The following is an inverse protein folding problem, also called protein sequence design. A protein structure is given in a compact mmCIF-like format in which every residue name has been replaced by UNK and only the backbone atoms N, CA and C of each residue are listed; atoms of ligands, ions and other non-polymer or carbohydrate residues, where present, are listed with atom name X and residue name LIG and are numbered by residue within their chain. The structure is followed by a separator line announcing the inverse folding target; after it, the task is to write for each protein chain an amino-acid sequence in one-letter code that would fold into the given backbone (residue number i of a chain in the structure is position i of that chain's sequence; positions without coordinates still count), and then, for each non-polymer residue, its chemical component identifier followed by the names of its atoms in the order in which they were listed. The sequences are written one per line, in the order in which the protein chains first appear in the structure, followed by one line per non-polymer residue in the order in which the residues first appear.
data_IF_436184252653
#
_entry.id   IF_436184252653
#
_cell.length_a   1.000
_cell.length_b   1.000
_cell.length_c   1.000
_cell.angle_alpha   90.00
_cell.angle_beta   90.00
_cell.angle_gamma   90.00
#
_symmetry.space_group_name_H-M   'P 1'
#
loop_
_entity.id
_entity.type
_entity.pdbx_description
1 polymer ?
#
# COMPACT_ATOMS: atom_id res chain seq x y z
N UNK A 1 -13.02 -20.02 36.19
CA UNK A 1 -12.69 -18.76 35.48
C UNK A 1 -11.53 -18.63 34.33
N UNK A 2 -11.57 -18.43 33.38
CA UNK A 2 -10.68 -19.32 32.40
C UNK A 2 -10.54 -18.25 32.03
N UNK A 3 -9.18 -17.53 32.00
CA UNK A 3 -8.09 -16.20 31.50
C UNK A 3 -8.26 -16.34 29.91
N UNK A 4 -8.39 -15.42 29.53
CA UNK A 4 -8.18 -15.40 27.98
C UNK A 4 -6.65 -15.45 27.38
N UNK A 5 -6.10 -16.27 26.71
CA UNK A 5 -4.74 -16.48 26.19
C UNK A 5 -5.10 -15.31 25.12
N UNK A 6 -3.72 -14.60 25.55
CA UNK A 6 -3.44 -13.34 24.43
C UNK A 6 -2.64 -14.09 23.22
N UNK A 7 -3.81 -13.87 22.16
CA UNK A 7 -3.20 -14.50 20.84
C UNK A 7 -2.03 -13.65 20.65
N UNK A 8 -0.95 -14.70 19.72
CA UNK A 8 0.59 -14.63 19.80
C UNK A 8 0.25 -13.03 18.69
N UNK A 9 0.85 -11.73 19.08
CA UNK A 9 0.73 -10.42 18.15
C UNK A 9 2.01 -11.02 17.56
N UNK A 10 1.36 -10.31 16.38
CA UNK A 10 2.39 -10.87 15.26
C UNK A 10 2.47 -9.30 14.44
N UNK A 11 3.58 -8.85 14.09
CA UNK A 11 3.71 -7.59 13.47
C UNK A 11 4.65 -7.71 12.09
N UNK A 12 3.71 -7.10 11.35
CA UNK A 12 4.15 -7.81 9.62
C UNK A 12 5.11 -6.59 9.78
N UNK A 13 6.32 -6.99 9.91
CA UNK A 13 7.53 -5.84 9.27
C UNK A 13 7.56 -5.40 8.02
N UNK A 14 7.93 -3.84 7.89
CA UNK A 14 8.22 -3.47 6.80
C UNK A 14 9.23 -4.65 6.22
N UNK A 15 10.13 -4.51 5.06
CA UNK A 15 11.17 -5.18 4.91
C UNK A 15 12.06 -4.44 5.95
N UNK A 16 12.73 -5.27 7.33
CA UNK A 16 13.89 -4.93 8.13
C UNK A 16 14.84 -4.11 7.54
N UNK A 17 14.52 -2.94 7.18
CA UNK A 17 16.08 -2.14 6.91
C UNK A 17 15.51 -0.65 6.59
N UNK A 18 16.49 0.78 6.58
CA UNK A 18 16.14 1.65 5.86
C UNK A 18 15.81 1.47 4.43
N UNK A 19 14.30 1.80 4.01
CA UNK A 19 13.94 1.33 2.39
C UNK A 19 15.34 2.44 1.56
N UNK A 20 15.32 1.38 0.60
CA UNK A 20 16.40 1.49 -0.11
C UNK A 20 15.81 2.40 -1.76
N UNK A 21 15.56 3.84 -1.11
CA UNK A 21 15.04 4.78 -2.35
C UNK A 21 15.80 5.07 -3.50
N UNK A 22 17.41 4.22 -3.65
CA UNK A 22 17.84 4.80 -5.34
C UNK A 22 17.29 3.39 -5.82
N UNK A 23 17.72 2.46 -5.22
CA UNK A 23 17.67 0.83 -6.13
C UNK A 23 15.89 0.93 -6.25
N UNK A 24 15.14 1.32 -5.25
CA UNK A 24 13.50 1.22 -5.31
C UNK A 24 13.48 1.91 -7.09
N UNK A 25 14.19 2.77 -6.97
CA UNK A 25 13.87 4.04 -8.02
C UNK A 25 14.49 3.47 -9.68
N UNK A 26 15.75 2.50 -9.51
CA UNK A 26 16.67 2.05 -10.61
C UNK A 26 15.61 0.34 -10.94
N UNK A 27 14.82 0.02 -10.15
CA UNK A 27 14.32 -1.20 -10.62
C UNK A 27 12.75 -0.59 -11.31
N UNK A 28 11.70 0.57 -10.60
CA UNK A 28 10.98 0.84 -11.19
C UNK A 28 11.23 1.64 -12.83
N UNK A 29 12.37 1.94 -12.49
CA UNK A 29 12.70 2.84 -13.91
C UNK A 29 12.77 1.60 -14.70
N UNK A 30 13.75 0.45 -14.76
CA UNK A 30 13.93 -0.44 -15.68
C UNK A 30 12.73 -0.90 -15.69
N UNK A 31 11.86 -1.07 -15.22
CA UNK A 31 10.30 -1.33 -15.20
C UNK A 31 9.70 -0.66 -16.63
N UNK A 32 9.61 0.58 -16.24
CA UNK A 32 8.91 1.38 -16.81
C UNK A 32 9.78 1.43 -18.18
N UNK A 33 11.04 1.07 -18.65
CA UNK A 33 11.26 1.49 -19.50
C UNK A 33 11.34 0.28 -20.44
N UNK A 34 10.83 -0.88 -20.34
CA UNK A 34 10.63 -1.95 -20.77
C UNK A 34 8.89 -2.11 -21.07
N UNK A 35 8.13 -1.20 -20.72
CA UNK A 35 7.11 -1.02 -20.97
C UNK A 35 6.48 0.22 -22.10
N UNK A 36 8.08 0.79 -22.00
CA UNK A 36 7.84 1.79 -23.30
C UNK A 36 7.07 3.44 -22.36
N UNK A 37 7.33 3.63 -20.68
CA UNK A 37 6.56 4.28 -20.40
C UNK A 37 8.24 5.49 -19.70
N UNK A 38 9.38 4.86 -19.29
CA UNK A 38 10.05 5.26 -19.09
C UNK A 38 10.79 6.76 -19.66
N UNK A 39 10.63 6.95 -21.20
CA UNK A 39 10.41 8.18 -21.54
C UNK A 39 10.35 9.24 -20.73
N UNK A 40 11.12 10.11 -20.64
CA UNK A 40 11.05 11.62 -20.07
C UNK A 40 10.15 11.41 -18.77
N UNK A 41 10.32 10.40 -18.01
CA UNK A 41 9.67 10.29 -16.55
C UNK A 41 10.61 10.21 -15.83
N UNK A 42 10.05 11.15 -14.38
CA UNK A 42 11.05 11.61 -13.33
C UNK A 42 10.12 10.33 -12.09
N UNK A 43 10.80 10.34 -11.46
CA UNK A 43 10.86 9.16 -10.25
C UNK A 43 10.91 9.69 -9.01
N UNK A 44 10.22 9.33 -8.04
CA UNK A 44 9.93 9.98 -6.53
C UNK A 44 9.85 9.22 -5.49
N UNK A 45 10.04 9.07 -4.20
CA UNK A 45 9.83 8.27 -3.52
C UNK A 45 8.58 9.17 -2.47
N UNK A 46 7.56 8.76 -2.01
CA UNK A 46 6.59 9.63 -1.35
C UNK A 46 5.99 8.40 -0.39
N UNK A 47 6.10 8.84 1.13
CA UNK A 47 6.59 7.88 2.11
C UNK A 47 5.15 7.78 2.50
N UNK A 48 4.22 8.30 2.83
CA UNK A 48 2.64 8.01 2.73
C UNK A 48 1.88 7.83 1.46
N UNK A 49 0.55 6.93 1.14
CA UNK A 49 0.34 6.51 0.08
C UNK A 49 -1.19 7.57 0.22
N UNK A 50 -1.67 8.18 1.28
CA UNK A 50 -2.39 9.26 1.19
C UNK A 50 -2.42 10.70 0.79
N UNK A 51 -0.66 10.75 0.59
CA UNK A 51 -0.13 11.96 0.02
C UNK A 51 0.17 11.41 -1.38
N UNK A 52 0.78 10.08 -1.68
CA UNK A 52 0.94 9.92 -3.32
C UNK A 52 -0.59 10.23 -3.53
N UNK A 53 -1.81 9.86 -3.11
CA UNK A 53 -3.32 9.92 -4.07
C UNK A 53 -3.55 11.41 -3.67
N UNK A 54 -3.45 12.14 -2.70
CA UNK A 54 -3.75 14.03 -3.04
C UNK A 54 -2.66 14.22 -3.98
N UNK A 55 -1.76 13.65 -4.25
CA UNK A 55 -1.12 14.46 -5.42
C UNK A 55 -1.06 13.71 -6.75
N UNK A 56 -1.96 12.61 -7.18
CA UNK A 56 -2.13 12.07 -7.97
C UNK A 56 -3.67 12.59 -7.97
N UNK A 57 -4.20 12.65 -7.68
CA UNK A 57 -5.50 14.03 -7.08
C UNK A 57 -5.89 14.95 -7.92
N UNK A 58 -4.56 15.47 -7.78
CA UNK A 58 -4.37 16.87 -7.96
C UNK A 58 -4.17 16.54 -9.70
N UNK A 59 -3.26 16.12 -10.18
CA UNK A 59 -2.19 16.02 -10.90
C UNK A 59 -2.75 15.06 -12.33
N UNK A 60 -3.87 14.15 -11.82
CA UNK A 60 -4.34 12.91 -12.73
C UNK A 60 -3.05 12.29 -13.03
N UNK A 61 -3.72 10.80 -13.54
CA UNK A 61 -2.99 9.58 -14.31
C UNK A 61 -2.56 10.12 -14.94
N UNK A 62 -1.35 9.71 -15.50
CA UNK A 62 -0.27 9.36 -16.80
C UNK A 62 -0.95 8.51 -18.12
N UNK A 63 -1.53 9.66 -19.15
CA UNK A 63 -2.33 8.51 -19.71
C UNK A 63 -1.41 7.45 -20.89
N UNK A 64 -0.33 7.76 -20.82
CA UNK A 64 0.92 6.38 -21.56
C UNK A 64 0.45 5.30 -20.42
N UNK A 65 0.07 4.95 -19.69
CA UNK A 65 -0.54 3.67 -18.87
C UNK A 65 -1.47 3.60 -19.04
N UNK A 66 -2.16 4.28 -20.17
CA UNK A 66 -3.96 3.25 -20.60
C UNK A 66 -3.82 2.04 -20.76
N UNK A 67 -2.96 1.63 -21.55
CA UNK A 67 -2.49 0.62 -22.27
C UNK A 67 -2.06 -0.86 -21.32
N UNK A 68 -1.23 -0.51 -20.03
CA UNK A 68 -0.33 -1.35 -19.10
C UNK A 68 -1.89 -1.30 -18.26
N UNK A 69 -2.69 -0.70 -17.94
CA UNK A 69 -3.96 -1.17 -17.02
C UNK A 69 -4.64 -2.25 -17.60
N UNK A 70 -4.27 -3.12 -18.54
CA UNK A 70 -5.21 -4.22 -18.89
C UNK A 70 -4.36 -5.43 -18.54
N UNK A 71 -3.11 -5.50 -18.68
CA UNK A 71 -2.15 -6.50 -17.65
C UNK A 71 -2.04 -6.72 -16.41
N UNK A 72 -2.13 -5.83 -15.73
CA UNK A 72 -2.82 -5.97 -14.44
C UNK A 72 -4.56 -5.83 -13.76
N UNK A 73 -4.69 -6.45 -14.72
CA UNK A 73 -6.42 -6.33 -14.30
C UNK A 73 -6.34 -7.63 -13.35
N UNK A 74 -7.83 -7.23 -12.35
CA UNK A 74 -8.46 -8.04 -11.34
C UNK A 74 -8.82 -9.66 -11.92
N UNK A 75 -7.54 -9.80 -12.48
CA UNK A 75 -8.44 -11.68 -12.96
C UNK A 75 -7.98 -12.33 -12.19
N UNK A 76 -7.79 -12.32 -10.41
CA UNK A 76 -7.72 -13.06 -9.50
C UNK A 76 -8.71 -12.67 -8.68
N UNK A 77 -9.87 -12.27 -9.33
CA UNK A 77 -11.20 -12.15 -8.73
C UNK A 77 -11.81 -14.07 -8.62
N UNK A 78 -11.37 -14.69 -7.66
CA UNK A 78 -12.14 -15.83 -7.51
C UNK A 78 -12.85 -15.27 -6.42
N UNK A 79 -14.13 -15.15 -6.93
CA UNK A 79 -15.73 -15.06 -6.01
C UNK A 79 -16.71 -15.02 -6.35
N UNK A 80 -17.96 -15.58 -6.08
CA UNK A 80 -19.02 -14.87 -6.36
C UNK A 80 -19.25 -13.51 -6.79
N UNK A 81 -19.92 -12.69 -8.02
CA UNK A 81 -19.56 -11.48 -8.21
C UNK A 81 -19.94 -10.09 -7.11
N UNK A 82 -20.31 -10.74 -6.03
CA UNK A 82 -20.21 -9.62 -4.70
C UNK A 82 -18.87 -9.61 -4.03
N UNK A 83 -17.95 -10.56 -3.72
CA UNK A 83 -17.12 -10.83 -2.81
C UNK A 83 -15.53 -11.31 -3.72
N UNK A 84 -15.00 -9.76 -4.01
CA UNK A 84 -13.47 -9.46 -4.04
C UNK A 84 -12.85 -9.91 -3.20
N UNK A 85 -11.98 -11.29 -2.83
CA UNK A 85 -11.13 -11.50 -1.99
C UNK A 85 -9.80 -11.30 -2.12
N UNK A 86 -9.67 -9.73 -1.46
CA UNK A 86 -8.04 -9.48 -1.50
C UNK A 86 -7.65 -10.13 -0.84
N UNK A 87 -6.85 -10.90 -1.32
CA UNK A 87 -5.98 -11.44 -0.65
C UNK A 87 -3.83 -10.74 -0.19
N UNK A 88 -3.97 -9.88 -0.99
CA UNK A 88 -3.05 -8.98 -0.76
C UNK A 88 -2.99 -7.97 0.28
N UNK A 89 -2.47 -7.72 0.99
CA UNK A 89 -2.11 -6.66 1.91
C UNK A 89 -2.28 -5.21 1.49
N UNK A 90 -1.15 -4.92 0.38
CA UNK A 90 -1.58 -3.92 -0.50
C UNK A 90 -2.87 -3.83 -0.96
N UNK A 91 -3.20 -4.22 -1.81
CA UNK A 91 -4.40 -4.11 -2.03
C UNK A 91 -5.52 -3.72 -0.75
N UNK A 92 -5.29 -4.41 0.40
CA UNK A 92 -6.39 -4.46 1.87
C UNK A 92 -5.98 -2.64 1.63
N UNK A 93 -5.12 -2.67 2.22
CA UNK A 93 -4.58 -1.31 2.90
C UNK A 93 -5.08 -0.13 1.83
N UNK A 94 -5.05 -0.56 0.31
CA UNK A 94 -5.35 0.41 -0.39
C UNK A 94 -6.36 0.78 -0.35
N UNK A 95 -7.59 -0.10 -0.60
CA UNK A 95 -8.65 0.20 -0.67
C UNK A 95 -9.58 0.47 0.41
N UNK A 96 -8.54 0.51 2.02
CA UNK A 96 -9.39 1.04 2.97
C UNK A 96 -8.47 2.59 3.06
N UNK A 97 -7.62 3.16 2.27
CA UNK A 97 -7.00 4.85 2.06
C UNK A 97 -7.81 5.12 1.07
N UNK A 98 -8.06 4.47 -0.11
CA UNK A 98 -8.85 5.16 -0.83
C UNK A 98 -10.87 5.41 -0.74
N UNK A 99 -10.90 4.71 0.02
CA UNK A 99 -12.65 4.65 0.41
C UNK A 99 -12.79 5.88 1.30
N UNK A 100 -11.37 6.43 2.01
CA UNK A 100 -11.39 7.79 3.04
C UNK A 100 -10.97 8.97 1.99
N UNK A 101 -11.33 8.53 0.61
CA UNK A 101 -11.04 9.38 -0.48
C UNK A 101 -13.03 10.07 -1.09
N UNK A 102 -12.88 11.43 -0.49
CA UNK A 102 -14.42 11.94 -1.31
C UNK A 102 -13.90 12.09 -2.39
N UNK A 103 -14.91 10.97 -3.66
CA UNK A 103 -14.63 11.62 -5.45
C UNK A 103 -13.91 11.16 -6.19
N UNK A 104 -13.50 9.59 -5.68
CA UNK A 104 -12.78 9.00 -6.10
C UNK A 104 -12.60 8.59 -7.34
N UNK A 105 -13.51 8.51 -8.05
CA UNK A 105 -14.03 8.96 -9.59
C UNK A 105 -12.89 8.75 -10.47
N UNK A 106 -11.97 9.77 -10.10
CA UNK A 106 -11.04 10.07 -11.13
C UNK A 106 -10.02 8.98 -10.81
N UNK A 107 -9.86 8.61 -10.00
CA UNK A 107 -8.86 7.01 -9.66
C UNK A 107 -9.26 6.08 -10.55
N UNK A 108 -8.81 5.71 -12.39
CA UNK A 108 -8.99 4.52 -13.02
C UNK A 108 -8.50 3.27 -11.87
N UNK A 109 -9.60 2.29 -12.27
CA UNK A 109 -9.19 1.10 -11.30
C UNK A 109 -8.09 0.19 -11.73
N UNK A 110 -7.89 1.04 -12.49
CA UNK A 110 -6.11 0.36 -12.93
C UNK A 110 -5.17 1.57 -12.89
N UNK A 111 -5.20 2.80 -12.26
CA UNK A 111 -3.91 2.93 -11.58
C UNK A 111 -3.08 1.90 -11.13
N UNK A 112 -1.40 1.89 -11.71
CA UNK A 112 -0.85 0.33 -11.27
C UNK A 112 -0.31 0.35 -9.65
N UNK A 113 -1.27 0.20 -8.82
CA UNK A 113 -1.21 0.73 -7.54
C UNK A 113 -0.20 -0.21 -6.89
N UNK A 114 -0.72 -1.80 -6.75
CA UNK A 114 0.07 -2.56 -6.11
C UNK A 114 1.04 -3.28 -6.88
N UNK A 115 2.76 -3.08 -6.23
CA UNK A 115 3.61 -3.87 -6.94
C UNK A 115 3.56 -5.45 -7.44
N UNK A 116 2.54 -5.55 -6.16
CA UNK A 116 2.72 -7.31 -6.06
C UNK A 116 1.87 -8.07 -7.75
N UNK A 117 0.65 -7.35 -7.44
CA UNK A 117 0.10 -7.42 -9.23
C UNK A 117 1.54 -7.38 -10.52
N UNK A 118 2.42 -7.01 -10.13
CA UNK A 118 3.55 -7.36 -11.52
C UNK A 118 4.56 -8.03 -11.07
N UNK A 119 4.82 -8.21 -9.91
CA UNK A 119 5.61 -8.96 -9.25
C UNK A 119 5.76 -10.24 -9.86
N UNK A 120 4.78 -11.02 -10.22
CA UNK A 120 4.20 -12.01 -11.14
C UNK A 120 4.92 -12.41 -12.68
N UNK A 121 4.97 -10.83 -13.28
CA UNK A 121 5.58 -10.51 -14.30
C UNK A 121 6.66 -9.80 -15.31
N UNK A 122 7.44 -9.08 -14.05
CA UNK A 122 8.94 -8.63 -14.25
C UNK A 122 9.17 -8.77 -12.87
N UNK A 123 10.81 -9.71 -13.54
CA UNK A 123 11.85 -9.54 -12.47
C UNK A 123 12.01 -7.90 -10.62
N UNK A 124 11.90 -6.94 -12.36
CA UNK A 124 12.24 -5.86 -11.43
C UNK A 124 11.40 -5.69 -10.17
N UNK A 125 10.30 -5.75 -10.56
CA UNK A 125 8.97 -5.34 -9.85
C UNK A 125 9.15 -6.33 -8.33
N UNK A 126 9.01 -8.00 -8.54
CA UNK A 126 9.20 -8.75 -7.55
C UNK A 126 10.33 -8.14 -6.98
N UNK A 127 11.83 -7.92 -7.08
CA UNK A 127 13.11 -6.96 -6.58
C UNK A 127 12.27 -6.15 -6.22
N UNK A 128 11.73 -5.24 -6.82
CA UNK A 128 11.37 -3.72 -5.99
C UNK A 128 10.46 -4.34 -4.63
N UNK A 129 9.49 -5.34 -4.93
CA UNK A 129 8.42 -5.75 -4.13
C UNK A 129 9.45 -6.37 -2.80
N UNK A 130 10.28 -7.21 -2.78
CA UNK A 130 11.38 -7.71 -1.89
C UNK A 130 12.17 -6.54 -1.22
N UNK A 131 12.53 -5.11 -1.77
CA UNK A 131 12.59 -4.04 -0.90
C UNK A 131 11.61 -3.18 -0.03
N UNK A 132 10.34 -3.79 -0.22
CA UNK A 132 9.44 -3.17 0.33
C UNK A 132 8.18 -2.20 -0.25
N UNK A 133 8.92 -2.37 -1.36
CA UNK A 133 7.85 -1.43 -2.31
C UNK A 133 6.41 -2.37 -2.21
N UNK A 134 5.04 -0.64 -2.07
CA UNK A 134 4.14 -1.59 -2.04
C UNK A 134 3.48 -1.14 -3.29
N UNK A 135 3.58 0.31 -3.57
CA UNK A 135 2.90 0.97 -4.79
C UNK A 135 3.49 1.47 -5.57
N UNK A 136 3.38 1.88 -6.73
CA UNK A 136 4.02 2.63 -7.65
C UNK A 136 2.40 3.57 -8.64
N UNK A 137 2.26 4.72 -8.57
CA UNK A 137 1.30 5.97 -9.01
C UNK A 137 2.00 6.57 -10.23
N UNK A 138 2.01 6.09 -11.44
CA UNK A 138 1.93 6.98 -12.54
C UNK A 138 1.03 8.17 -12.60
N UNK A 139 2.09 9.56 -12.22
CA UNK A 139 1.08 10.85 -12.01
C UNK A 139 1.88 11.75 -13.50
N UNK A 140 1.24 12.05 -14.53
CA UNK A 140 1.55 13.26 -15.90
C UNK A 140 3.16 13.04 -15.92
N UNK A 141 4.00 12.30 -16.41
CA UNK A 141 5.57 12.10 -16.52
C UNK A 141 6.13 11.67 -15.38
N UNK A 142 5.56 11.63 -14.21
CA UNK A 142 6.42 11.00 -13.05
C UNK A 142 5.89 10.06 -12.48
N UNK A 143 6.39 8.78 -11.88
CA UNK A 143 5.51 7.81 -11.03
C UNK A 143 6.48 8.04 -9.65
N UNK A 144 5.20 8.26 -8.75
CA UNK A 144 5.18 8.17 -7.39
C UNK A 144 5.76 6.76 -6.83
N UNK A 145 6.63 6.55 -6.22
CA UNK A 145 7.04 4.95 -5.39
C UNK A 145 6.61 4.93 -3.73
N UNK A 146 5.79 4.36 -3.48
CA UNK A 146 5.15 4.27 -2.07
C UNK A 146 5.71 3.25 -1.45
N UNK A 147 6.45 3.30 -0.05
CA UNK A 147 7.08 1.92 0.37
C UNK A 147 5.40 1.29 1.15
N UNK A 148 5.69 0.13 1.70
CA UNK A 148 5.09 -0.37 2.55
C UNK A 148 5.27 0.29 4.02
N UNK A 149 3.86 0.60 4.51
CA UNK A 149 4.00 0.29 6.31
C UNK A 149 4.70 -0.74 6.82
N UNK A 150 4.51 -0.04 7.77
CA UNK A 150 4.55 -1.46 8.69
C UNK A 150 3.27 -1.74 9.61
N UNK A 151 2.48 -2.37 9.39
CA UNK A 151 1.25 -3.16 9.31
C UNK A 151 0.80 -3.66 10.94
N UNK A 152 0.33 -3.69 12.22
CA UNK A 152 -0.18 -4.27 12.89
C UNK A 152 -1.69 -4.73 13.38
N UNK A 153 -1.50 -5.63 14.08
CA UNK A 153 -2.81 -7.04 13.97
C UNK A 153 -3.19 -7.38 15.18
N UNK A 154 -5.00 -7.25 15.62
CA UNK A 154 -4.97 -8.00 16.45
C UNK A 154 -4.89 -9.60 16.44
N UNK A 155 -5.11 -10.27 15.32
CA UNK A 155 -4.70 -11.62 15.27
C UNK A 155 -4.53 -11.66 13.64
N UNK A 156 -3.97 -13.11 13.39
CA UNK A 156 -3.42 -13.25 12.30
C UNK A 156 -4.81 -14.24 11.45
N UNK A 157 -5.95 -14.61 11.93
CA UNK A 157 -7.07 -14.97 11.08
C UNK A 157 -7.97 -13.71 10.44
N UNK A 158 -8.34 -12.75 11.50
CA UNK A 158 -9.37 -11.76 11.15
C UNK A 158 -8.48 -10.49 10.58
N UNK A 159 -7.23 -10.63 10.45
CA UNK A 159 -6.23 -9.19 9.97
C UNK A 159 -7.12 -7.78 10.14
N UNK A 160 -7.54 -8.08 11.75
CA UNK A 160 -8.11 -6.44 12.07
C UNK A 160 -7.21 -5.88 12.56
N UNK A 161 -6.40 -4.44 11.68
CA UNK A 161 -5.52 -3.49 12.54
C UNK A 161 -6.11 -3.36 13.55
N UNK A 162 -4.95 -2.93 14.53
CA UNK A 162 -5.03 -3.18 15.98
C UNK A 162 -3.67 -2.89 16.50
N UNK A 163 -3.49 -2.05 17.35
CA UNK A 163 -2.50 -1.89 18.14
C UNK A 163 -2.74 -0.79 19.43
N UNK A 164 -2.74 -1.52 20.82
CA UNK A 164 -2.91 -1.05 21.70
C UNK A 164 -1.59 -0.54 22.99
N UNK A 165 -0.67 -0.72 22.55
CA UNK A 165 0.61 -0.41 22.67
C UNK A 165 0.84 0.97 22.73
N UNK A 166 0.28 1.61 22.29
CA UNK A 166 0.29 3.30 22.01
C UNK A 166 1.18 3.55 20.16
N UNK A 167 1.80 2.28 19.48
CA UNK A 167 2.20 2.82 18.52
C UNK A 167 0.67 2.79 17.54
N UNK A 168 1.34 3.69 16.32
CA UNK A 168 -0.08 3.38 15.08
C UNK A 168 0.13 1.83 14.86
N UNK A 169 -1.34 1.15 14.66
CA UNK A 169 -1.17 0.25 14.09
C UNK A 169 -0.58 0.16 12.51
N UNK A 170 -0.68 1.00 11.66
CA UNK A 170 -0.16 1.57 10.24
C UNK A 170 0.98 2.35 10.39
N UNK A 171 2.51 1.95 10.68
CA UNK A 171 3.49 3.38 10.64
C UNK A 171 4.01 3.78 9.29
N UNK A 172 4.44 4.79 8.32
CA UNK A 172 4.88 4.90 7.47
C UNK A 172 6.79 4.97 8.00
N UNK A 173 7.00 5.11 6.97
CA UNK A 173 8.55 5.17 6.42
C UNK A 173 8.74 7.43 7.25
N UNK A 174 8.69 7.44 7.23
CA UNK A 174 8.38 9.00 7.91
C UNK A 174 7.76 9.05 9.42
N UNK A 175 8.03 7.72 10.09
CA UNK A 175 7.08 7.61 11.23
C UNK A 175 6.05 8.52 11.72
N UNK A 176 5.29 8.87 10.79
CA UNK A 176 4.13 9.02 10.42
C UNK A 176 3.26 7.59 11.22
N UNK A 177 1.57 7.83 11.34
CA UNK A 177 1.34 6.31 11.25
C UNK A 177 -0.77 6.88 11.76
N UNK A 178 -1.18 5.59 11.61
CA UNK A 178 -2.74 5.93 12.11
C UNK A 178 -2.95 4.63 12.98
N UNK A 179 -3.74 5.13 13.74
CA UNK A 179 -3.94 4.38 14.96
C UNK A 179 -5.41 3.64 14.82
N UNK A 180 -5.12 2.15 15.13
CA UNK A 180 -6.39 1.39 14.96
C UNK A 180 -6.62 0.43 16.39
N UNK A 181 -7.73 0.53 17.33
CA UNK A 181 -8.46 -0.41 18.05
C UNK A 181 -9.79 -0.87 17.29
N UNK A 182 -9.31 -2.29 16.89
CA UNK A 182 -10.31 -3.28 16.74
C UNK A 182 -10.80 -3.15 15.27
N UNK A 183 -9.92 -2.88 14.09
CA UNK A 183 -10.22 -2.06 13.17
C UNK A 183 -10.98 -0.39 13.32
N UNK A 184 -11.54 -0.26 13.94
CA UNK A 184 -11.64 1.36 14.25
C UNK A 184 -10.71 2.53 13.92
N UNK A 185 -10.28 3.44 13.40
CA UNK A 185 -9.50 4.57 13.62
C UNK A 185 -9.67 5.49 14.67
N UNK A 186 -9.01 5.66 15.36
CA UNK A 186 -8.79 6.67 16.66
C UNK A 186 -7.96 8.11 16.14
N UNK A 187 -8.20 9.43 16.75
CA UNK A 187 -7.61 10.57 16.46
C UNK A 187 -6.38 10.47 17.33
N UNK A 188 -6.14 9.62 18.48
CA UNK A 188 -5.28 9.64 19.44
C UNK A 188 -4.27 8.52 19.70
N UNK A 189 -2.61 9.05 19.89
CA UNK A 189 -1.39 8.27 20.37
C UNK A 189 -1.90 8.23 21.40
N UNK A 190 -2.81 8.73 22.29
CA UNK A 190 -3.15 8.32 23.26
C UNK A 190 -4.74 7.26 23.80
N UNK A 191 -4.81 6.06 23.11
CA UNK A 191 -6.16 5.53 23.90
C UNK A 191 -5.69 4.39 24.80
N UNK A 192 -4.18 4.15 25.23
CA UNK A 192 -4.28 2.91 25.78
C UNK A 192 -3.95 3.44 27.96
N UNK A 193 -4.54 4.40 28.20
CA UNK A 193 -4.40 5.00 29.70
C UNK A 193 -5.70 5.01 30.19
N UNK A 194 -6.66 4.69 29.42
CA UNK A 194 -8.24 4.56 30.01
C UNK A 194 -8.91 3.26 30.31
N UNK A 195 -8.38 1.90 30.44
CA UNK A 195 -8.71 0.72 30.42
C UNK A 195 -8.09 0.44 31.32
N UNK A 196 -8.19 0.65 33.21
CA UNK A 196 -8.27 0.32 34.06
C UNK A 196 -9.50 0.45 34.76
#
# INVERSE_FOLDING_TARGET
MSIPTLAGRIDFPAPTGTFDDEEAIALVSEFCAAHDVGRHTSYSVVPQLDRALRITATIGPDRRWRRMARWSGNNEVDGLPETILLADERDKLYNRFVAGLPDADWLPPNTVVSVSRWARFSPAMAAAQQLGLGWILPVQRQVLLVPMPVTRYADNRTQILHCDDGRPAVEWSDGTGRYFLHGTEVDDQRPVLRCL
#
